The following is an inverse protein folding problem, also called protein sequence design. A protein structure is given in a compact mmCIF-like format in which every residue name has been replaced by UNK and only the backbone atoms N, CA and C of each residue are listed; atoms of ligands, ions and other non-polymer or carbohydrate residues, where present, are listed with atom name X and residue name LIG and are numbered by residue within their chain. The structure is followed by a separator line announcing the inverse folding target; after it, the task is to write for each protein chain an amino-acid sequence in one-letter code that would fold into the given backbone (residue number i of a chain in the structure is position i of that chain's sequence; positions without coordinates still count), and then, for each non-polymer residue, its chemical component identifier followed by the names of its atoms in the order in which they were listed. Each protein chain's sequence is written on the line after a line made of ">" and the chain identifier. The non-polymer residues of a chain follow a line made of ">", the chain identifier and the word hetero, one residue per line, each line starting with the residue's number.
data_IF_835845202803
#
_entry.id   IF_835845202803
#
_cell.length_a   1.000
_cell.length_b   1.000
_cell.length_c   1.000
_cell.angle_alpha   90.00
_cell.angle_beta   90.00
_cell.angle_gamma   90.00
#
_symmetry.space_group_name_H-M   'P 1'
#
loop_
_entity.id
_entity.type
_entity.pdbx_description
1 polymer ?
#
# COMPACT_ATOMS: atom_id res chain seq x y z
N UNK A 1 -20.94 -17.31 41.09
CA UNK A 1 -20.78 -19.04 41.12
C UNK A 1 -21.00 -19.46 42.15
N UNK A 2 -22.47 -20.24 42.42
CA UNK A 2 -22.66 -21.28 43.33
C UNK A 2 -21.74 -22.17 44.05
N UNK A 3 -20.77 -22.02 44.65
CA UNK A 3 -20.45 -23.20 45.15
C UNK A 3 -20.58 -24.29 45.81
N UNK A 4 -21.53 -23.48 46.90
CA UNK A 4 -22.49 -24.59 47.69
C UNK A 4 -23.51 -25.89 47.30
N UNK A 5 -23.47 -25.80 45.75
CA UNK A 5 -24.26 -26.48 45.02
C UNK A 5 -23.57 -27.34 44.58
N UNK A 6 -22.20 -27.13 43.89
CA UNK A 6 -21.17 -28.20 43.38
C UNK A 6 -20.32 -29.38 44.63
N UNK A 7 -20.48 -28.53 46.16
CA UNK A 7 -20.86 -29.70 47.19
C UNK A 7 -21.64 -30.44 47.70
N UNK A 8 -22.42 -30.59 46.90
CA UNK A 8 -23.86 -31.53 47.16
C UNK A 8 -24.04 -32.59 46.13
N UNK A 9 -23.03 -31.87 45.14
CA UNK A 9 -23.24 -33.22 43.81
C UNK A 9 -22.22 -34.34 44.55
N UNK A 10 -22.93 -35.53 43.23
CA UNK A 10 -22.04 -36.27 44.03
C UNK A 10 -20.75 -36.20 42.70
N UNK A 11 -19.52 -37.21 42.89
CA UNK A 11 -18.81 -37.36 42.30
C UNK A 11 -19.14 -37.73 40.54
N UNK A 12 -20.24 -38.37 40.21
CA UNK A 12 -21.02 -38.71 39.15
C UNK A 12 -21.54 -37.64 38.34
N UNK A 13 -22.00 -36.56 38.88
CA UNK A 13 -22.93 -35.39 38.81
C UNK A 13 -21.87 -34.42 38.31
N UNK A 14 -20.65 -34.46 39.23
CA UNK A 14 -20.31 -33.26 38.62
C UNK A 14 -19.15 -33.82 37.41
N UNK A 15 -18.80 -35.15 37.13
CA UNK A 15 -18.57 -35.42 36.08
C UNK A 15 -19.48 -35.54 34.88
N UNK A 16 -20.71 -35.47 35.07
CA UNK A 16 -21.43 -35.49 34.24
C UNK A 16 -21.51 -33.66 33.50
N UNK A 17 -21.61 -33.09 34.53
CA UNK A 17 -21.51 -31.34 34.54
C UNK A 17 -19.99 -31.11 33.35
N UNK A 18 -19.01 -31.87 34.21
CA UNK A 18 -17.79 -31.39 33.43
C UNK A 18 -17.72 -31.97 31.64
N UNK A 19 -18.21 -32.84 31.59
CA UNK A 19 -18.95 -33.56 30.34
C UNK A 19 -19.42 -32.97 29.50
N UNK A 20 -20.52 -31.95 30.33
CA UNK A 20 -21.71 -30.98 29.38
C UNK A 20 -21.03 -30.01 29.34
N UNK A 21 -20.40 -29.36 30.20
CA UNK A 21 -19.50 -28.21 30.09
C UNK A 21 -18.55 -28.27 28.96
N UNK A 22 -17.64 -29.07 28.50
CA UNK A 22 -16.56 -29.70 27.73
C UNK A 22 -17.69 -29.56 26.36
N UNK A 23 -19.01 -30.61 26.26
CA UNK A 23 -19.47 -30.30 25.14
C UNK A 23 -19.95 -28.93 24.26
N UNK A 24 -20.45 -28.04 25.33
CA UNK A 24 -21.14 -27.03 25.38
C UNK A 24 -19.75 -26.17 24.48
N UNK A 25 -18.82 -26.14 25.10
CA UNK A 25 -17.67 -24.89 24.40
C UNK A 25 -17.11 -25.05 23.65
N UNK A 26 -16.95 -26.32 23.07
CA UNK A 26 -16.24 -26.92 22.22
C UNK A 26 -17.44 -26.95 21.39
N UNK A 27 -18.85 -26.55 21.28
CA UNK A 27 -19.99 -26.71 20.30
C UNK A 27 -20.06 -25.29 19.96
N UNK A 28 -19.64 -23.71 20.88
CA UNK A 28 -19.22 -22.76 21.20
C UNK A 28 -18.20 -22.12 20.19
N UNK A 29 -17.44 -22.81 20.35
CA UNK A 29 -16.10 -22.91 19.91
C UNK A 29 -16.38 -23.08 18.89
N UNK A 30 -16.56 -23.96 17.82
CA UNK A 30 -17.02 -24.32 16.43
C UNK A 30 -17.84 -23.47 16.04
N UNK A 31 -19.18 -22.91 16.43
CA UNK A 31 -19.79 -21.70 15.72
C UNK A 31 -19.17 -20.23 15.82
N UNK A 32 -18.21 -19.99 16.97
CA UNK A 32 -17.76 -18.90 16.49
C UNK A 32 -16.46 -18.74 15.30
N UNK A 33 -15.97 -20.09 15.65
CA UNK A 33 -15.03 -20.03 14.54
C UNK A 33 -15.56 -19.96 12.89
N UNK A 34 -16.64 -20.42 13.16
CA UNK A 34 -17.56 -20.29 11.81
C UNK A 34 -17.72 -19.27 11.02
N UNK A 35 -18.43 -18.25 12.29
CA UNK A 35 -18.58 -16.94 11.93
C UNK A 35 -17.37 -16.00 12.08
N UNK A 36 -16.46 -16.40 12.24
CA UNK A 36 -14.84 -15.36 11.90
C UNK A 36 -14.86 -16.13 10.32
N UNK A 37 -14.48 -17.51 9.94
CA UNK A 37 -13.79 -17.75 9.19
C UNK A 37 -14.96 -17.08 7.82
N UNK A 38 -15.94 -17.22 8.25
CA UNK A 38 -17.39 -16.60 6.65
C UNK A 38 -16.90 -14.65 7.07
N UNK A 39 -16.74 -14.03 8.33
CA UNK A 39 -16.54 -12.66 8.24
C UNK A 39 -15.14 -12.47 7.26
N UNK A 40 -13.83 -13.86 7.46
CA UNK A 40 -12.60 -13.34 7.11
C UNK A 40 -12.93 -13.70 5.18
N UNK A 41 -13.80 -14.54 5.01
CA UNK A 41 -14.13 -14.77 3.48
C UNK A 41 -15.03 -13.52 3.37
N UNK A 42 -15.28 -12.70 3.29
CA UNK A 42 -16.47 -11.88 2.78
C UNK A 42 -15.56 -10.41 2.46
N UNK A 43 -14.54 -9.99 3.47
CA UNK A 43 -13.63 -9.20 3.95
C UNK A 43 -12.61 -9.90 2.80
N UNK A 44 -12.10 -11.04 2.39
CA UNK A 44 -10.74 -11.24 1.48
C UNK A 44 -11.83 -11.12 -0.16
N UNK A 45 -13.22 -11.52 -0.45
CA UNK A 45 -13.66 -11.23 -1.52
C UNK A 45 -13.98 -9.57 -1.80
N UNK A 46 -14.18 -8.82 -0.61
CA UNK A 46 -14.26 -7.39 -0.83
C UNK A 46 -12.59 -6.95 -1.31
N UNK A 47 -11.91 -6.98 -0.74
CA UNK A 47 -10.81 -6.97 -1.18
C UNK A 47 -10.27 -7.20 -2.82
N UNK A 48 -10.44 -8.16 -2.93
CA UNK A 48 -9.83 -8.76 -3.90
C UNK A 48 -10.73 -7.98 -5.45
N UNK A 49 -11.95 -7.96 -4.67
CA UNK A 49 -12.86 -6.82 -5.73
C UNK A 49 -12.11 -5.62 -6.12
N UNK A 50 -12.25 -4.71 -5.04
CA UNK A 50 -11.22 -3.41 -4.56
C UNK A 50 -10.16 -3.39 -5.85
N UNK A 51 -9.11 -4.62 -5.77
CA UNK A 51 -8.13 -4.80 -6.51
C UNK A 51 -8.06 -5.18 -7.96
N UNK A 52 -9.29 -5.64 -8.04
CA UNK A 52 -9.41 -5.58 -9.47
C UNK A 52 -10.05 -4.73 -10.46
N UNK A 53 -10.64 -3.76 -9.94
CA UNK A 53 -11.19 -2.65 -9.96
C UNK A 53 -10.43 -1.47 -10.36
N UNK A 54 -9.40 -1.48 -9.53
CA UNK A 54 -8.03 -0.38 -9.47
C UNK A 54 -7.30 -0.35 -10.83
N UNK A 55 -7.80 -0.32 -12.16
CA UNK A 55 -7.16 -0.06 -13.04
C UNK A 55 -6.54 1.10 -13.17
N UNK A 56 -5.42 1.29 -13.13
CA UNK A 56 -4.57 2.36 -12.96
C UNK A 56 -4.30 3.24 -14.44
N UNK A 57 -4.91 4.19 -13.92
CA UNK A 57 -5.15 5.30 -15.41
C UNK A 57 -3.47 5.22 -15.89
N UNK A 58 -3.46 5.02 -17.49
CA UNK A 58 -2.36 5.93 -18.07
C UNK A 58 -1.10 6.65 -17.54
N UNK A 59 -0.48 6.90 -17.17
CA UNK A 59 0.88 8.45 -17.15
C UNK A 59 1.23 8.75 -18.44
N UNK A 60 0.47 9.94 -18.63
CA UNK A 60 1.17 10.78 -20.03
C UNK A 60 2.81 10.26 -20.07
N UNK A 61 3.62 9.85 -21.32
CA UNK A 61 4.90 9.35 -21.63
C UNK A 61 5.35 11.39 -21.22
N UNK A 62 6.54 11.25 -20.00
CA UNK A 62 7.66 12.64 -19.98
C UNK A 62 8.90 12.88 -20.52
N UNK A 63 8.53 13.92 -21.85
CA UNK A 63 9.34 14.07 -22.69
C UNK A 63 10.42 14.71 -21.75
N UNK A 64 11.86 14.75 -22.60
CA UNK A 64 12.62 15.05 -22.15
C UNK A 64 12.76 16.88 -22.27
N UNK A 65 13.01 17.49 -21.31
CA UNK A 65 13.19 18.53 -21.76
C UNK A 65 14.90 19.63 -21.59
N UNK A 66 15.67 18.81 -20.87
CA UNK A 66 16.88 19.37 -20.96
C UNK A 66 17.85 18.16 -21.94
N UNK A 67 19.43 18.56 -22.36
CA UNK A 67 19.85 17.91 -22.90
C UNK A 67 21.23 18.25 -23.07
N UNK A 68 21.99 16.98 -22.58
CA UNK A 68 23.95 17.71 -21.97
C UNK A 68 24.19 17.93 -23.40
N UNK A 69 25.36 19.17 -23.55
CA UNK A 69 25.51 19.79 -24.90
C UNK A 69 27.22 18.95 -25.00
N UNK A 70 27.53 18.04 -24.30
CA UNK A 70 28.46 17.42 -24.38
C UNK A 70 28.52 15.53 -24.77
N UNK A 71 27.28 15.57 -24.56
CA UNK A 71 26.69 14.03 -25.25
C UNK A 71 24.68 14.30 -25.00
N UNK A 72 24.92 14.29 -26.68
CA UNK A 72 22.98 14.41 -26.70
C UNK A 72 22.19 13.23 -26.69
N UNK A 73 22.62 12.35 -26.06
CA UNK A 73 22.25 11.01 -25.29
C UNK A 73 21.84 11.36 -24.31
N UNK A 74 22.46 11.92 -23.13
CA UNK A 74 22.26 12.19 -22.15
C UNK A 74 20.92 13.60 -21.92
N UNK A 75 19.48 12.84 -21.54
CA UNK A 75 18.65 14.03 -21.26
C UNK A 75 17.73 13.88 -20.32
N UNK A 76 16.95 15.24 -19.85
CA UNK A 76 16.34 15.36 -18.47
C UNK A 76 15.21 15.60 -18.72
N UNK A 77 14.01 15.14 -18.12
CA UNK A 77 12.77 15.58 -17.76
C UNK A 77 12.51 16.87 -17.29
N UNK A 78 13.35 17.25 -16.34
CA UNK A 78 13.33 18.15 -15.63
C UNK A 78 12.02 17.50 -13.83
N UNK A 79 12.27 16.57 -14.40
CA UNK A 79 11.44 15.77 -13.21
C UNK A 79 12.57 14.60 -12.42
N UNK A 80 12.23 14.82 -10.84
CA UNK A 80 12.64 13.77 -10.04
C UNK A 80 14.25 14.04 -9.75
N UNK A 81 15.31 12.69 -9.57
CA UNK A 81 16.77 13.50 -9.31
C UNK A 81 17.64 14.01 -10.67
N UNK A 82 17.88 15.09 -10.32
CA UNK A 82 19.43 15.89 -11.09
C UNK A 82 20.16 14.91 -11.93
N UNK A 83 20.57 14.63 -12.81
CA UNK A 83 21.63 13.87 -13.32
C UNK A 83 23.31 14.31 -12.99
N UNK A 84 23.88 13.30 -13.62
CA UNK A 84 25.39 13.60 -13.05
C UNK A 84 25.85 14.64 -13.84
N UNK A 85 25.99 14.90 -14.86
CA UNK A 85 26.05 15.62 -16.26
C UNK A 85 25.63 16.86 -15.69
N UNK A 86 24.38 17.04 -15.28
CA UNK A 86 23.91 18.26 -14.94
C UNK A 86 24.40 19.34 -13.78
N UNK A 87 24.16 18.48 -12.72
CA UNK A 87 24.95 19.13 -11.38
C UNK A 87 25.86 19.70 -11.39
N UNK A 88 27.03 19.00 -11.67
CA UNK A 88 28.46 20.54 -11.56
C UNK A 88 28.28 21.26 -12.71
N UNK A 89 27.50 20.96 -13.72
CA UNK A 89 27.42 22.18 -14.62
C UNK A 89 26.68 23.68 -13.99
N UNK A 90 25.44 23.31 -13.27
CA UNK A 90 24.66 24.17 -12.17
C UNK A 90 25.68 25.20 -11.12
N UNK A 91 26.52 23.52 -10.69
CA UNK A 91 27.36 24.68 -9.65
C UNK A 91 28.63 25.55 -9.82
N UNK A 92 28.96 25.02 -11.14
CA UNK A 92 30.20 26.05 -12.30
C UNK A 92 29.11 27.36 -12.52
N UNK A 93 27.76 27.53 -12.25
CA UNK A 93 27.30 28.91 -12.38
C UNK A 93 26.40 28.94 -13.57
N UNK A 94 26.68 27.52 -14.12
CA UNK A 94 25.75 27.75 -15.34
C UNK A 94 23.88 27.84 -15.24
N UNK A 95 23.34 28.34 -16.10
CA UNK A 95 21.92 28.44 -16.03
C UNK A 95 21.09 27.13 -16.45
N UNK A 96 20.00 26.86 -15.91
CA UNK A 96 19.20 25.31 -16.08
C UNK A 96 18.52 25.71 -17.77
N UNK A 97 18.02 26.90 -18.14
CA UNK A 97 17.75 27.39 -19.38
C UNK A 97 18.87 27.04 -20.43
N UNK A 98 20.31 26.87 -20.23
CA UNK A 98 21.65 26.70 -21.11
C UNK A 98 21.40 25.49 -21.74
N UNK A 99 20.83 24.29 -21.06
CA UNK A 99 20.27 22.59 -21.15
C UNK A 99 19.13 22.67 -22.30
N UNK A 100 18.29 23.89 -22.64
CA UNK A 100 16.94 23.23 -22.93
C UNK A 100 16.85 23.07 -24.17
N UNK A 101 16.18 21.88 -24.65
CA UNK A 101 16.01 21.29 -25.71
C UNK A 101 14.80 22.18 -26.73
N UNK A 102 14.18 23.19 -26.13
CA UNK A 102 13.54 23.83 -27.10
C UNK A 102 13.74 25.44 -26.34
N UNK A 103 14.58 25.90 -27.26
CA UNK A 103 15.47 27.46 -26.78
C UNK A 103 14.33 28.12 -27.22
N UNK A 104 13.45 28.32 -27.80
CA UNK A 104 11.94 29.31 -28.66
C UNK A 104 11.40 29.28 -27.48
N UNK A 105 11.32 28.67 -26.36
CA UNK A 105 10.59 28.75 -24.91
C UNK A 105 11.11 29.89 -24.06
N UNK A 106 12.31 29.91 -24.35
CA UNK A 106 13.08 30.88 -23.57
C UNK A 106 13.09 32.13 -24.19
N UNK A 107 13.36 32.47 -25.18
CA UNK A 107 13.17 33.62 -25.90
C UNK A 107 11.89 34.72 -25.64
N UNK A 108 11.22 33.82 -25.86
CA UNK A 108 9.53 34.33 -25.62
C UNK A 108 9.39 34.97 -24.12
N UNK A 109 9.80 34.20 -22.89
CA UNK A 109 10.10 34.90 -21.96
C UNK A 109 10.61 36.22 -21.26
N UNK A 110 12.15 36.38 -21.96
CA UNK A 110 12.68 37.47 -21.86
C UNK A 110 12.18 38.55 -22.45
N UNK A 111 11.17 38.84 -23.66
CA UNK A 111 10.04 40.15 -24.30
C UNK A 111 8.99 40.20 -23.98
N UNK A 112 8.62 39.50 -22.69
CA UNK A 112 7.58 40.49 -22.12
C UNK A 112 8.14 40.91 -20.52
#
# INVERSE_FOLDING_TARGET
>A
MNTEHFNSLSLDELWILHQQVAATLSQKILVQKARLEERLHKIGLAEKAVRFDRKRRPYPPVRPKYSNPKNPAETWSGRGRLPRWLRPQLRGGRKLDDFLIDQTSVQKRQTN
#
